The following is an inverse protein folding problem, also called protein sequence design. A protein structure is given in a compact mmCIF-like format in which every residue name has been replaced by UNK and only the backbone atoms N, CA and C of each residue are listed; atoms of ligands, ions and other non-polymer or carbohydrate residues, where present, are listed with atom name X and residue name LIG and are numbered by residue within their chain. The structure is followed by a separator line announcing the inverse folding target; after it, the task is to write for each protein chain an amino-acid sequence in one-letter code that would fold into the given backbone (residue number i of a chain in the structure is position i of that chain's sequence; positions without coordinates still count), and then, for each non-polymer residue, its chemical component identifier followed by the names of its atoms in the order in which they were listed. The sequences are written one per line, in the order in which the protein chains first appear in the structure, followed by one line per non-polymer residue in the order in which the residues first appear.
data_IF_748848728991
#
_entry.id   IF_748848728991
#
_cell.length_a   1.000
_cell.length_b   1.000
_cell.length_c   1.000
_cell.angle_alpha   90.00
_cell.angle_beta   90.00
_cell.angle_gamma   90.00
#
_symmetry.space_group_name_H-M   'P 1'
#
loop_
_entity.id
_entity.type
_entity.pdbx_description
1 polymer ?
#
# COMPACT_ATOMS: atom_id res chain seq x y z
N UNK A 1 16.86 20.75 -20.72
CA UNK A 1 17.13 19.09 -20.73
C UNK A 1 15.50 18.79 -20.41
N UNK A 2 15.39 17.92 -21.02
CA UNK A 2 13.90 17.31 -20.51
C UNK A 2 14.24 16.13 -19.80
N UNK A 3 14.45 16.27 -18.31
CA UNK A 3 14.43 15.29 -17.47
C UNK A 3 13.45 14.30 -17.50
N UNK A 4 13.94 12.80 -18.12
CA UNK A 4 13.16 11.60 -18.47
C UNK A 4 12.74 11.29 -17.08
N UNK A 5 12.69 11.92 -15.86
CA UNK A 5 12.42 11.56 -14.34
C UNK A 5 11.20 10.67 -14.23
N UNK A 6 10.92 9.64 -14.53
CA UNK A 6 9.77 8.58 -13.77
C UNK A 6 9.62 7.51 -15.23
N UNK A 7 9.86 6.22 -14.80
CA UNK A 7 9.38 5.12 -15.77
C UNK A 7 7.42 5.65 -15.77
N UNK A 8 7.16 5.83 -16.94
CA UNK A 8 5.88 6.11 -17.28
C UNK A 8 4.76 4.66 -16.88
N UNK A 9 4.42 4.63 -16.02
CA UNK A 9 4.28 2.99 -15.32
C UNK A 9 2.58 3.03 -16.16
N UNK A 10 1.56 3.76 -16.73
CA UNK A 10 0.77 4.12 -17.29
C UNK A 10 0.92 3.17 -18.38
N UNK A 11 2.12 3.71 -19.28
CA UNK A 11 2.68 3.30 -20.61
C UNK A 11 2.95 1.72 -20.53
N UNK A 12 3.71 1.81 -19.28
CA UNK A 12 4.11 0.34 -19.32
C UNK A 12 2.83 -0.80 -19.36
N UNK A 13 2.05 -0.54 -18.19
CA UNK A 13 1.01 -1.17 -18.29
C UNK A 13 0.24 -1.83 -19.25
N UNK A 14 -0.08 -0.78 -20.43
CA UNK A 14 -0.77 -0.17 -21.45
C UNK A 14 0.27 -1.27 -22.46
N UNK A 15 1.56 -1.23 -22.50
CA UNK A 15 2.33 -2.03 -23.20
C UNK A 15 2.56 -3.81 -23.05
N UNK A 16 2.22 -3.84 -21.80
CA UNK A 16 2.21 -5.01 -21.66
C UNK A 16 1.04 -5.94 -22.34
N UNK A 17 -0.12 -5.15 -21.85
CA UNK A 17 -1.38 -5.56 -22.34
C UNK A 17 -1.66 -5.20 -24.03
N UNK A 18 -1.00 -4.83 -24.40
CA UNK A 18 -0.65 -5.11 -25.83
C UNK A 18 -0.15 -6.04 -26.50
N UNK A 19 1.25 -6.51 -25.76
CA UNK A 19 2.07 -7.31 -26.23
C UNK A 19 1.11 -8.70 -25.95
N UNK A 20 0.74 -8.83 -24.83
CA UNK A 20 0.16 -10.18 -24.39
C UNK A 20 -1.14 -10.56 -25.65
N UNK A 21 -1.47 -9.32 -25.93
CA UNK A 21 -2.52 -9.30 -27.39
C UNK A 21 -2.13 -9.79 -28.78
N UNK A 22 -0.65 -9.14 -28.91
CA UNK A 22 -0.26 -9.83 -29.83
C UNK A 22 1.09 -10.62 -29.33
N UNK A 23 0.80 -11.42 -28.68
CA UNK A 23 1.80 -12.91 -28.25
C UNK A 23 3.06 -12.26 -28.55
N UNK A 24 3.15 -11.27 -28.10
CA UNK A 24 4.51 -10.71 -28.21
C UNK A 24 5.00 -11.51 -26.76
N UNK A 25 6.48 -11.68 -26.42
CA UNK A 25 7.05 -11.87 -25.35
C UNK A 25 7.61 -10.83 -24.67
N UNK A 26 7.20 -10.72 -22.85
CA UNK A 26 7.22 -9.61 -22.50
C UNK A 26 8.50 -10.11 -21.17
N UNK A 27 9.17 -9.08 -21.11
CA UNK A 27 9.95 -9.52 -19.87
C UNK A 27 9.18 -9.71 -18.99
N UNK A 28 9.59 -10.80 -17.69
CA UNK A 28 8.77 -10.91 -16.39
C UNK A 28 8.93 -9.44 -15.69
N UNK A 29 9.67 -9.07 -15.55
CA UNK A 29 10.01 -7.66 -14.33
C UNK A 29 8.55 -6.90 -14.93
N UNK A 30 8.65 -6.51 -16.09
CA UNK A 30 7.79 -5.63 -16.93
C UNK A 30 5.93 -6.01 -16.45
N UNK A 31 6.12 -7.45 -16.50
CA UNK A 31 4.54 -7.90 -16.72
C UNK A 31 3.93 -7.79 -15.24
N UNK A 32 5.29 -7.90 -14.02
CA UNK A 32 5.48 -7.85 -12.23
C UNK A 32 4.87 -6.30 -11.86
N UNK A 33 5.95 -5.56 -12.85
CA UNK A 33 5.43 -3.70 -12.81
C UNK A 33 4.05 -3.52 -12.87
N UNK A 34 3.75 -3.85 -14.22
CA UNK A 34 2.27 -3.50 -15.10
C UNK A 34 1.33 -3.99 -13.87
N UNK A 35 1.19 -5.62 -13.66
CA UNK A 35 0.36 -5.68 -12.54
C UNK A 35 0.33 -4.92 -11.03
N UNK A 36 1.33 -4.53 -10.51
CA UNK A 36 1.74 -4.02 -9.31
C UNK A 36 1.21 -2.35 -9.73
N UNK A 37 1.44 -2.06 -10.66
CA UNK A 37 0.90 -0.79 -10.84
C UNK A 37 -0.62 -0.59 -10.54
N UNK A 38 -1.54 -1.59 -11.41
CA UNK A 38 -2.55 -1.61 -11.73
C UNK A 38 -3.30 -2.31 -10.52
N UNK A 39 -2.76 -2.52 -9.71
CA UNK A 39 -2.87 -2.76 -7.77
C UNK A 39 -3.04 -1.32 -7.16
N UNK A 40 -2.18 -0.01 -7.45
CA UNK A 40 -1.99 1.24 -6.65
C UNK A 40 -2.47 1.60 -7.20
N UNK A 41 -2.46 1.87 -8.26
CA UNK A 41 -3.44 2.68 -9.60
C UNK A 41 -4.95 2.62 -8.95
N UNK A 42 -5.35 0.83 -9.18
CA UNK A 42 -7.05 0.80 -8.48
C UNK A 42 -7.03 1.89 -6.94
N UNK A 43 -6.53 1.32 -6.00
CA UNK A 43 -6.59 1.83 -4.69
C UNK A 43 -6.16 3.27 -4.41
N UNK A 44 -5.23 3.90 -5.44
CA UNK A 44 -5.04 5.04 -5.18
C UNK A 44 -6.54 6.25 -5.53
N UNK A 45 -7.24 5.75 -6.52
CA UNK A 45 -8.09 6.16 -6.43
C UNK A 45 -9.46 5.93 -5.33
N UNK A 46 -9.61 4.93 -5.31
CA UNK A 46 -10.79 4.27 -4.55
C UNK A 46 -10.63 5.22 -2.89
N UNK A 47 -11.66 4.83 -2.19
CA UNK A 47 -11.71 5.19 -0.90
C UNK A 47 -11.02 4.16 0.16
N UNK A 48 -10.56 3.99 1.14
CA UNK A 48 -10.23 2.87 1.70
C UNK A 48 -10.79 3.33 3.29
N UNK A 49 -11.96 2.83 3.40
CA UNK A 49 -12.81 3.03 4.45
C UNK A 49 -13.32 1.64 5.51
N UNK A 50 -13.30 0.23 4.85
CA UNK A 50 -13.72 -0.82 5.83
C UNK A 50 -11.81 -1.83 5.98
N UNK A 51 -11.81 -2.43 6.51
CA UNK A 51 -10.59 -3.68 7.05
C UNK A 51 -9.76 -4.51 6.02
N UNK A 52 -11.05 -4.71 5.06
CA UNK A 52 -10.74 -5.77 3.80
C UNK A 52 -10.14 -4.96 2.84
N UNK A 53 -10.76 -3.34 2.25
CA UNK A 53 -9.49 -3.02 1.36
C UNK A 53 -8.45 -2.03 2.25
N UNK A 54 -8.65 -1.86 3.33
CA UNK A 54 -7.33 -1.45 4.12
C UNK A 54 -6.53 -2.82 3.89
N UNK A 55 -6.59 -3.73 4.21
CA UNK A 55 -5.66 -4.69 3.91
C UNK A 55 -5.09 -4.99 2.70
N UNK A 56 -6.09 -5.03 2.00
CA UNK A 56 -5.53 -5.61 0.45
C UNK A 56 -5.02 -3.94 -0.50
N UNK A 57 -4.86 -2.47 -0.03
CA UNK A 57 -4.19 -1.60 -0.15
C UNK A 57 -2.86 -1.94 0.34
N UNK A 58 -2.65 -2.30 1.66
CA UNK A 58 -1.22 -2.46 2.06
C UNK A 58 -0.64 -3.47 1.50
N UNK A 59 -1.38 -4.29 0.94
CA UNK A 59 -0.81 -5.68 -0.04
C UNK A 59 -0.41 -5.09 -1.04
N UNK A 60 -0.79 -4.11 -1.94
CA UNK A 60 -0.44 -3.56 -3.26
C UNK A 60 0.67 -2.85 -3.04
N UNK A 61 1.12 -2.08 -1.97
CA UNK A 61 1.88 -1.29 -1.94
C UNK A 61 3.50 -2.30 -1.60
N UNK A 62 3.03 -3.13 -0.83
CA UNK A 62 4.05 -4.10 -0.41
C UNK A 62 4.65 -5.24 -1.18
N UNK A 63 3.58 -5.53 -2.26
CA UNK A 63 3.52 -6.12 -3.90
C UNK A 63 4.68 -5.23 -4.96
N UNK A 64 4.38 -3.94 -4.85
CA UNK A 64 4.31 -3.08 -5.32
C UNK A 64 6.19 -2.78 -5.25
N UNK A 65 6.37 -2.25 -4.04
CA UNK A 65 8.14 -2.31 -3.01
C UNK A 65 8.85 -3.36 -3.45
N UNK A 66 7.98 -4.81 -3.30
CA UNK A 66 8.53 -6.49 -3.44
C UNK A 66 9.07 -6.90 -5.08
N UNK A 67 8.34 -6.07 -5.75
CA UNK A 67 8.88 -6.01 -7.49
C UNK A 67 9.51 -5.13 -7.99
N UNK A 68 10.45 -4.46 -7.37
CA UNK A 68 11.15 -3.35 -7.47
C UNK A 68 10.80 -2.32 -8.44
N UNK A 69 9.38 -2.05 -8.71
CA UNK A 69 8.48 -1.21 -9.46
C UNK A 69 9.04 -0.01 -9.39
N UNK A 70 9.36 0.97 -10.20
CA UNK A 70 10.06 2.19 -9.70
C UNK A 70 8.23 2.76 -8.57
N UNK A 71 8.46 4.40 -8.61
CA UNK A 71 7.73 4.94 -7.51
C UNK A 71 6.69 5.97 -7.81
N UNK A 72 5.95 5.64 -8.68
CA UNK A 72 5.05 6.43 -9.36
C UNK A 72 4.08 7.52 -8.27
N UNK A 73 3.68 8.32 -8.88
CA UNK A 73 2.61 9.19 -8.15
C UNK A 73 1.27 8.70 -7.94
N UNK A 74 0.87 7.46 -8.05
CA UNK A 74 0.07 6.58 -7.83
C UNK A 74 0.45 6.05 -6.56
N UNK A 75 1.68 5.22 -6.26
CA UNK A 75 2.18 4.65 -5.15
C UNK A 75 2.03 5.91 -3.85
N UNK A 76 2.51 7.06 -4.42
CA UNK A 76 2.16 8.20 -3.01
C UNK A 76 1.53 8.29 -2.47
N UNK A 77 0.38 8.35 -3.65
CA UNK A 77 -0.72 8.59 -3.36
C UNK A 77 -1.39 7.34 -2.59
N UNK A 78 -1.52 6.36 -2.37
CA UNK A 78 -1.28 5.26 -1.83
C UNK A 78 -1.60 5.07 -0.78
N UNK A 79 0.11 5.29 -0.63
CA UNK A 79 1.03 5.30 0.46
C UNK A 79 0.26 6.25 1.45
N UNK A 80 0.36 7.86 1.22
CA UNK A 80 -0.55 8.33 2.17
C UNK A 80 -1.67 8.27 2.83
N UNK A 81 -2.66 7.79 1.68
CA UNK A 81 -4.27 7.59 2.02
C UNK A 81 -4.24 6.24 3.31
N UNK A 82 -3.58 5.22 3.07
CA UNK A 82 -2.95 3.85 4.00
C UNK A 82 -2.39 4.60 5.50
N UNK A 83 -1.11 5.15 5.53
CA UNK A 83 -0.86 5.92 6.36
C UNK A 83 -1.91 6.64 7.29
N UNK A 84 -2.87 7.53 6.80
CA UNK A 84 -4.08 8.24 6.89
C UNK A 84 -4.77 7.33 7.71
N UNK A 85 -5.14 6.49 7.00
CA UNK A 85 -6.04 5.88 7.63
C UNK A 85 -5.47 4.54 8.77
N UNK A 86 -4.58 4.15 8.74
CA UNK A 86 -3.47 3.12 9.40
C UNK A 86 -3.48 4.02 10.85
N UNK A 87 -3.06 5.17 10.63
CA UNK A 87 -2.92 6.14 11.57
C UNK A 87 -4.53 6.13 12.96
N UNK A 88 -5.79 6.63 12.01
CA UNK A 88 -7.45 6.59 12.32
C UNK A 88 -7.66 5.28 12.81
N UNK A 89 -7.36 4.28 12.59
CA UNK A 89 -7.98 2.63 13.16
C UNK A 89 -7.02 2.81 13.99
N UNK A 90 -5.15 2.89 14.27
CA UNK A 90 -4.41 2.85 15.54
C UNK A 90 -4.91 3.51 16.55
N UNK A 91 -5.64 4.90 16.67
CA UNK A 91 -6.20 5.99 17.24
C UNK A 91 -7.41 4.77 17.97
N UNK A 92 -8.51 4.73 17.12
CA UNK A 92 -9.57 4.46 17.42
C UNK A 92 -9.59 2.57 18.29
N UNK A 93 -8.47 1.81 17.94
CA UNK A 93 -7.90 0.82 18.85
C UNK A 93 -7.70 1.08 19.99
N UNK A 94 -7.35 2.17 19.79
CA UNK A 94 -6.32 2.53 21.38
C UNK A 94 -7.67 3.08 22.59
N UNK A 95 -8.79 3.52 22.10
CA UNK A 95 -9.46 3.99 22.81
C UNK A 95 -10.81 2.72 23.43
N UNK A 96 -10.56 2.03 23.61
CA UNK A 96 -11.33 0.99 23.32
C UNK A 96 -11.86 -0.53 23.08
N UNK A 97 -11.07 -0.92 22.12
CA UNK A 97 -11.27 -2.41 20.89
C UNK A 97 -10.59 -3.57 21.91
N UNK A 98 -10.67 -4.59 21.44
CA UNK A 98 -10.26 -5.83 21.80
C UNK A 98 -8.43 -5.84 21.42
N UNK A 99 -7.61 -6.46 22.11
CA UNK A 99 -6.18 -6.56 22.17
C UNK A 99 -5.96 -6.93 20.66
N UNK A 100 -6.64 -8.47 20.41
CA UNK A 100 -6.60 -8.74 18.76
C UNK A 100 -6.45 -7.66 17.79
N UNK A 101 -7.67 -6.77 18.00
CA UNK A 101 -7.90 -5.63 17.18
C UNK A 101 -7.26 -4.52 17.30
N UNK A 102 -6.32 -3.99 17.89
CA UNK A 102 -5.39 -3.29 18.68
C UNK A 102 -3.72 -3.94 17.80
N UNK A 103 -3.56 -5.11 18.10
CA UNK A 103 -2.24 -5.90 17.38
C UNK A 103 -2.51 -5.69 15.70
N UNK A 104 -3.61 -5.82 15.14
CA UNK A 104 -4.32 -5.81 13.76
C UNK A 104 -3.82 -4.22 13.15
N UNK A 105 -4.43 -3.24 14.04
CA UNK A 105 -4.46 -2.07 13.38
C UNK A 105 -2.57 -1.42 13.48
N UNK A 106 -2.04 -2.27 14.43
CA UNK A 106 -0.28 -1.98 14.97
C UNK A 106 0.20 -2.21 13.51
N UNK A 107 0.14 -3.87 13.23
CA UNK A 107 0.50 -4.21 12.46
C UNK A 107 0.25 -3.70 10.51
N UNK A 108 -0.84 -3.51 10.60
CA UNK A 108 -1.01 -2.53 8.71
C UNK A 108 -0.54 -0.76 9.60
N UNK A 109 0.05 -0.55 11.11
CA UNK A 109 0.36 1.10 10.54
C UNK A 109 1.61 0.75 10.53
N UNK A 110 2.42 -0.59 10.27
CA UNK A 110 3.65 -0.99 10.71
C UNK A 110 3.90 -1.04 8.55
N UNK A 111 3.51 -1.88 8.29
CA UNK A 111 3.22 -2.14 6.84
C UNK A 111 3.21 -0.81 5.93
N UNK A 112 2.36 0.36 6.54
CA UNK A 112 2.30 1.65 6.26
C UNK A 112 2.95 2.53 6.20
N UNK A 113 3.61 2.10 7.28
CA UNK A 113 5.12 3.28 7.39
C UNK A 113 4.45 4.31 8.29
N UNK A 114 3.71 4.31 9.12
CA UNK A 114 3.57 5.19 10.32
C UNK A 114 4.62 5.71 11.02
N UNK A 115 4.83 6.78 11.64
CA UNK A 115 5.75 7.01 12.49
C UNK A 115 5.74 6.04 13.96
N UNK A 116 6.71 5.97 13.98
CA UNK A 116 7.57 5.25 15.19
C UNK A 116 6.57 5.78 16.44
N UNK A 117 6.43 7.02 16.83
CA UNK A 117 5.93 7.64 18.04
C UNK A 117 4.44 7.36 17.94
N UNK A 118 3.91 7.25 16.90
CA UNK A 118 2.26 6.73 16.86
C UNK A 118 2.33 5.14 17.16
N UNK A 119 3.07 4.41 16.64
CA UNK A 119 2.89 3.05 17.15
C UNK A 119 3.20 2.73 18.56
N UNK A 120 4.36 3.52 19.00
CA UNK A 120 4.79 3.47 20.58
C UNK A 120 3.43 3.64 21.53
N UNK A 121 2.43 4.94 21.06
CA UNK A 121 1.28 4.76 21.92
C UNK A 121 0.18 3.70 21.66
N UNK A 122 -0.08 3.33 20.55
CA UNK A 122 -0.84 2.28 20.61
C UNK A 122 -0.25 0.82 21.30
N UNK A 123 1.25 0.36 20.94
CA UNK A 123 2.15 -0.50 21.38
C UNK A 123 1.77 -0.79 23.15
N UNK A 124 1.67 0.46 23.49
CA UNK A 124 1.62 0.85 25.58
C UNK A 124 0.16 0.51 25.64
N UNK A 125 -1.06 0.91 24.76
CA UNK A 125 -2.02 0.85 25.29
C UNK A 125 -2.02 -1.39 25.05
N UNK A 126 -1.62 -1.90 24.06
CA UNK A 126 -1.99 -2.85 23.65
C UNK A 126 -1.00 -3.70 25.11
N UNK A 127 0.12 -3.33 25.04
CA UNK A 127 0.66 -3.99 26.45
C UNK A 127 -0.40 -4.09 28.23
N UNK A 128 -0.67 -2.91 28.04
CA UNK A 128 -1.81 -2.67 28.83
C UNK A 128 -3.14 -3.91 29.18
N UNK A 129 -3.41 -3.83 27.49
CA UNK A 129 -4.69 -4.39 27.65
C UNK A 129 -4.39 -6.40 27.94
N UNK A 130 -3.05 -6.72 27.99
CA UNK A 130 -2.86 -8.15 28.08
C UNK A 130 -2.30 -8.26 29.53
N UNK A 131 -2.71 -7.34 30.32
CA UNK A 131 -2.13 -7.43 32.11
C UNK A 131 -3.53 -7.92 32.60
#
# INVERSE_FOLDING_TARGET
EADFVGVDMAFVEQAVESADAAKVAVPADLISWAFAFKKVSHFATETIDDKLTMQLAVEALDFARSSGMPEPPEMITLSDKVKTKATADLQAAATGQSAQVLQQAVDNAIRAGVQESDLNAARAVLAASLR
#
